data_IF_118704008012
#
_entry.id   IF_118704008012
#
_cell.length_a   1.000
_cell.length_b   1.000
_cell.length_c   1.000
_cell.angle_alpha   90.00
_cell.angle_beta   90.00
_cell.angle_gamma   90.00
#
_symmetry.space_group_name_H-M   'P 1'
#
loop_
_entity.id
_entity.type
_entity.pdbx_description
1 polymer ?
#
# COMPACT_ATOMS: atom_id res chain seq x y z
N UNK A 1 -0.61 32.78 -1.15
CA UNK A 1 -1.00 32.31 -2.69
C UNK A 1 -0.98 30.86 -2.29
N UNK A 2 -1.37 29.86 -3.00
CA UNK A 2 -1.16 28.38 -2.69
C UNK A 2 -0.09 28.36 -4.00
N UNK A 3 1.44 27.65 -3.08
CA UNK A 3 2.09 27.28 -4.24
C UNK A 3 2.30 25.90 -5.08
N UNK A 4 1.61 25.95 -5.91
CA UNK A 4 0.96 24.56 -6.84
C UNK A 4 2.56 23.87 -7.12
N UNK A 5 3.44 24.52 -6.86
CA UNK A 5 4.89 23.66 -7.74
C UNK A 5 5.47 22.88 -6.98
N UNK A 6 5.40 22.57 -5.83
CA UNK A 6 5.57 21.88 -5.17
C UNK A 6 4.77 20.23 -5.13
N UNK A 7 4.00 20.16 -6.34
CA UNK A 7 3.31 18.97 -6.45
C UNK A 7 3.35 18.81 -7.78
N UNK A 8 2.95 17.29 -7.86
CA UNK A 8 3.66 16.14 -8.98
C UNK A 8 2.72 15.15 -8.79
N UNK A 9 2.68 14.62 -10.01
CA UNK A 9 1.77 13.32 -10.28
C UNK A 9 0.10 14.16 -9.65
N UNK A 10 -0.51 15.14 -10.08
CA UNK A 10 -1.98 15.50 -9.91
C UNK A 10 -2.88 14.68 -11.05
N UNK A 11 -3.80 14.42 -10.57
CA UNK A 11 -4.93 13.92 -11.39
C UNK A 11 -5.56 14.51 -12.76
N UNK A 12 -6.47 14.20 -13.54
CA UNK A 12 -7.16 15.28 -14.26
C UNK A 12 -7.27 16.46 -13.63
N UNK A 13 -7.18 17.46 -14.09
CA UNK A 13 -7.96 19.01 -13.70
C UNK A 13 -9.10 18.81 -13.50
N UNK A 14 -9.68 19.09 -12.61
CA UNK A 14 -11.14 19.94 -12.22
C UNK A 14 -11.96 20.37 -13.10
N UNK A 15 -13.13 20.51 -12.91
CA UNK A 15 -14.14 21.81 -13.69
C UNK A 15 -14.84 22.37 -12.25
N UNK A 16 -15.55 23.27 -12.01
CA UNK A 16 -16.77 23.85 -11.46
C UNK A 16 -17.66 22.59 -11.08
N UNK A 17 -18.04 22.22 -12.15
CA UNK A 17 -19.19 21.32 -12.07
C UNK A 17 -18.92 20.13 -11.75
N UNK A 18 -17.26 19.33 -11.82
CA UNK A 18 -17.06 18.52 -10.71
C UNK A 18 -17.10 18.63 -9.13
N UNK A 19 -16.74 20.41 -8.87
CA UNK A 19 -16.80 20.06 -7.70
C UNK A 19 -18.28 20.10 -7.11
N UNK A 20 -18.98 20.83 -7.70
CA UNK A 20 -20.28 21.11 -7.71
C UNK A 20 -21.09 19.92 -7.25
N UNK A 21 -21.01 18.89 -8.23
CA UNK A 21 -21.11 17.91 -7.58
C UNK A 21 -21.14 16.64 -6.73
N UNK A 22 -19.48 17.00 -6.03
CA UNK A 22 -18.95 17.02 -5.25
C UNK A 22 -19.54 17.22 -4.03
N UNK A 23 -19.88 18.51 -3.70
CA UNK A 23 -20.80 18.93 -2.46
C UNK A 23 -22.08 18.94 -2.51
N UNK A 24 -22.73 18.56 -3.58
CA UNK A 24 -24.34 17.88 -3.56
C UNK A 24 -24.00 16.97 -3.03
N UNK A 25 -22.94 15.87 -3.33
CA UNK A 25 -23.09 14.11 -3.02
C UNK A 25 -23.03 14.22 -1.45
N UNK A 26 -22.03 15.25 -0.97
CA UNK A 26 -21.44 15.30 0.68
C UNK A 26 -22.55 16.09 0.90
N UNK A 27 -23.41 17.18 0.29
CA UNK A 27 -24.04 18.12 0.95
C UNK A 27 -23.76 18.70 2.05
N UNK A 28 -22.10 19.59 1.43
CA UNK A 28 -21.45 20.58 2.33
C UNK A 28 -21.10 21.57 1.07
N UNK A 29 -20.41 22.59 1.75
CA UNK A 29 -20.01 23.27 0.68
C UNK A 29 -18.18 23.24 0.93
N UNK A 30 -17.39 22.66 -0.23
CA UNK A 30 -16.10 22.69 0.11
C UNK A 30 -15.70 24.32 0.21
N UNK A 31 -14.55 24.25 1.29
CA UNK A 31 -14.04 25.77 1.44
C UNK A 31 -12.98 26.32 0.12
N UNK A 32 -13.17 27.64 0.08
CA UNK A 32 -12.73 28.43 -0.86
C UNK A 32 -11.16 28.24 -1.30
N UNK A 33 -10.65 27.76 -0.58
CA UNK A 33 -8.91 27.85 -0.14
C UNK A 33 -8.66 26.01 -1.04
N UNK A 34 -9.54 25.23 -0.55
CA UNK A 34 -9.43 24.00 -0.95
C UNK A 34 -9.86 24.11 -2.49
N UNK A 35 -10.96 24.42 -2.60
CA UNK A 35 -11.18 24.54 -4.20
C UNK A 35 -10.34 25.07 -5.15
N UNK A 36 -10.33 26.16 -4.90
CA UNK A 36 -8.76 26.87 -5.38
C UNK A 36 -7.34 26.01 -5.83
N UNK A 37 -7.38 25.50 -5.03
CA UNK A 37 -5.76 24.36 -4.61
C UNK A 37 -6.56 22.94 -5.87
N UNK A 38 -7.81 22.62 -5.71
CA UNK A 38 -7.69 20.91 -6.17
C UNK A 38 -8.45 21.65 -7.99
N UNK A 39 -8.57 23.25 -7.77
CA UNK A 39 -8.70 23.59 -9.28
C UNK A 39 -7.35 23.61 -10.32
N UNK A 40 -6.40 23.43 -9.45
CA UNK A 40 -4.65 23.33 -9.78
C UNK A 40 -4.23 22.29 -9.61
N UNK A 41 -4.38 21.36 -9.11
CA UNK A 41 -3.98 20.25 -8.61
C UNK A 41 -4.70 19.36 -7.69
N UNK A 42 -5.81 18.08 -8.48
CA UNK A 42 -6.20 17.24 -8.19
C UNK A 42 -5.69 16.11 -7.58
N UNK A 43 -5.54 16.00 -6.06
CA UNK A 43 -4.56 15.10 -5.21
C UNK A 43 -3.30 15.08 -5.49
N UNK A 44 -2.48 14.18 -5.91
CA UNK A 44 -0.63 13.99 -6.33
C UNK A 44 -0.39 13.72 -5.12
N UNK A 45 1.43 14.18 -5.36
CA UNK A 45 1.86 13.77 -4.67
C UNK A 45 2.61 15.11 -4.30
N UNK A 46 3.91 15.28 -3.06
CA UNK A 46 4.30 17.09 -2.89
C UNK A 46 5.95 16.60 -2.66
N UNK A 47 6.72 17.46 -3.20
CA UNK A 47 7.79 17.35 -2.84
C UNK A 47 8.34 17.98 -1.64
N UNK A 48 7.85 18.87 -1.13
CA UNK A 48 8.08 19.39 0.69
C UNK A 48 6.76 18.64 1.33
N UNK A 49 7.07 17.63 2.04
CA UNK A 49 6.02 16.79 2.32
C UNK A 49 6.03 16.57 4.06
N UNK A 50 6.62 17.28 4.74
CA UNK A 50 7.27 17.38 6.21
C UNK A 50 6.48 18.62 6.84
N UNK A 51 5.45 18.49 7.70
CA UNK A 51 5.41 19.07 8.77
C UNK A 51 5.78 19.00 9.61
N UNK A 52 5.79 20.16 10.64
CA UNK A 52 7.23 19.59 12.20
C UNK A 52 7.15 21.15 12.99
N UNK A 53 6.36 20.99 14.02
CA UNK A 53 6.11 22.00 15.05
C UNK A 53 7.51 21.78 16.05
N UNK A 54 7.75 22.74 17.12
CA UNK A 54 8.76 22.88 17.91
C UNK A 54 8.25 22.69 19.21
N UNK A 55 6.93 23.10 19.73
CA UNK A 55 6.23 23.16 20.71
C UNK A 55 4.73 22.76 20.58
N UNK A 56 4.44 21.73 21.76
CA UNK A 56 4.91 20.63 21.72
C UNK A 56 5.69 20.03 20.41
N UNK A 57 6.67 19.35 20.40
CA UNK A 57 7.39 18.86 19.43
C UNK A 57 6.83 17.75 18.61
N UNK A 58 6.77 17.87 17.56
CA UNK A 58 5.92 16.92 16.45
C UNK A 58 5.84 17.05 15.09
N UNK A 59 6.27 16.02 14.52
CA UNK A 59 6.85 15.51 13.01
C UNK A 59 5.83 14.76 12.68
N UNK A 60 4.92 15.10 11.36
CA UNK A 60 4.23 14.50 10.22
C UNK A 60 4.77 14.90 9.23
N UNK A 61 4.79 13.61 8.15
CA UNK A 61 5.17 13.32 6.95
C UNK A 61 3.55 12.94 5.70
N UNK A 62 3.58 13.59 5.10
CA UNK A 62 2.64 13.76 4.58
C UNK A 62 2.66 12.49 3.45
N UNK A 63 1.65 11.55 3.08
CA UNK A 63 1.94 10.56 1.74
C UNK A 63 1.34 11.45 0.54
N UNK A 64 0.28 11.61 0.31
CA UNK A 64 -0.23 12.01 -0.53
C UNK A 64 -1.46 12.70 -0.39
N UNK A 65 -1.95 13.24 -1.73
CA UNK A 65 -2.99 14.23 -1.37
C UNK A 65 -4.31 13.21 -2.00
N UNK A 66 -5.46 13.37 -1.73
CA UNK A 66 -6.45 12.37 -1.80
C UNK A 66 -7.27 13.25 -3.29
N UNK A 67 -7.55 12.90 -4.35
CA UNK A 67 -7.98 13.56 -5.26
C UNK A 67 -9.39 13.21 -4.99
N UNK A 68 -9.95 14.32 -5.94
CA UNK A 68 -11.47 14.33 -5.59
C UNK A 68 -12.12 13.55 -6.58
N UNK A 69 -11.83 13.36 -7.92
CA UNK A 69 -12.10 12.43 -8.99
C UNK A 69 -11.00 11.83 -9.89
N UNK A 70 -11.55 11.00 -10.56
CA UNK A 70 -10.59 10.67 -11.34
C UNK A 70 -9.14 9.68 -11.21
N UNK A 71 -9.39 8.97 -10.15
CA UNK A 71 -8.09 8.77 -9.06
C UNK A 71 -7.82 6.80 -9.97
N UNK A 72 -6.66 7.49 -10.60
CA UNK A 72 -6.46 6.41 -11.81
C UNK A 72 -6.11 4.79 -11.57
N UNK A 73 -4.94 5.21 -10.32
CA UNK A 73 -3.95 4.12 -9.42
C UNK A 73 -4.93 3.06 -9.27
N UNK A 74 -6.19 3.38 -8.60
CA UNK A 74 -7.29 3.01 -7.86
C UNK A 74 -8.52 3.01 -9.06
N UNK A 75 -8.42 3.03 -10.49
CA UNK A 75 -9.08 2.46 -11.33
C UNK A 75 -10.83 3.85 -11.48
N UNK A 76 -10.43 4.82 -10.60
CA UNK A 76 -11.64 5.49 -10.14
C UNK A 76 -12.52 5.19 -9.39
N UNK A 77 -12.01 4.06 -8.43
CA UNK A 77 -13.03 3.66 -7.83
C UNK A 77 -13.41 4.24 -6.43
N UNK A 78 -14.99 4.86 -5.83
CA UNK A 78 -14.94 5.88 -5.06
C UNK A 78 -14.68 5.37 -3.92
N UNK A 79 -14.17 4.72 -3.62
CA UNK A 79 -13.88 4.41 -2.23
C UNK A 79 -12.31 5.09 -1.79
N UNK A 80 -11.50 5.11 -2.48
CA UNK A 80 -9.94 6.19 -3.46
C UNK A 80 -9.95 6.95 -3.33
N UNK A 81 -11.12 7.95 -3.33
CA UNK A 81 -11.21 9.42 -3.93
C UNK A 81 -12.15 10.38 -2.54
N UNK A 82 -11.90 11.72 -2.36
CA UNK A 82 -11.87 12.44 -0.96
C UNK A 82 -13.34 12.40 -0.98
N UNK A 83 -14.02 12.20 -2.01
CA UNK A 83 -15.72 12.40 -1.73
C UNK A 83 -16.35 11.03 -1.53
N UNK A 84 -15.69 9.69 -1.85
CA UNK A 84 -16.03 8.37 -0.84
C UNK A 84 -15.55 8.32 0.20
N UNK A 85 -14.63 8.67 0.47
CA UNK A 85 -13.62 8.28 1.80
C UNK A 85 -14.03 9.49 2.88
N UNK A 86 -15.22 10.79 2.46
CA UNK A 86 -15.72 11.59 3.57
C UNK A 86 -16.77 10.27 3.73
N UNK A 87 -17.71 10.24 2.52
CA UNK A 87 -18.82 9.67 2.69
C UNK A 87 -19.08 8.25 3.43
N UNK A 88 -17.88 6.98 3.35
CA UNK A 88 -18.02 6.07 4.22
C UNK A 88 -17.50 6.43 5.61
N UNK A 89 -16.68 7.47 5.38
CA UNK A 89 -16.33 7.44 7.29
C UNK A 89 -17.10 8.20 7.91
N UNK A 90 -17.94 9.18 7.50
CA UNK A 90 -18.80 9.93 7.94
C UNK A 90 -20.24 9.14 8.21
N UNK A 91 -20.91 8.18 7.79
CA UNK A 91 -22.34 7.47 7.70
C UNK A 91 -21.66 6.60 8.47
N UNK A 92 -20.48 5.84 8.99
CA UNK A 92 -19.75 4.60 9.69
C UNK A 92 -19.49 5.63 11.06
N UNK A 93 -19.33 6.75 11.20
CA UNK A 93 -19.03 7.41 12.17
C UNK A 93 -17.77 7.08 12.57
N UNK A 94 -16.80 7.25 12.16
CA UNK A 94 -15.20 7.12 11.77
C UNK A 94 -14.81 8.18 11.79
N UNK A 95 -15.41 9.28 11.52
CA UNK A 95 -14.99 10.62 11.17
C UNK A 95 -15.77 11.67 11.68
N UNK A 96 -15.49 12.64 12.27
CA UNK A 96 -16.69 14.05 12.09
C UNK A 96 -16.91 14.64 10.95
N UNK A 97 -18.35 15.07 10.78
CA UNK A 97 -19.22 15.29 9.66
C UNK A 97 -18.43 16.57 9.37
N UNK A 98 -17.71 17.54 10.50
CA UNK A 98 -17.12 18.65 9.90
C UNK A 98 -15.66 18.68 9.33
N UNK A 99 -14.89 17.12 9.68
CA UNK A 99 -13.84 17.31 8.93
C UNK A 99 -13.45 16.61 7.49
N UNK A 100 -13.15 17.19 6.74
CA UNK A 100 -12.96 16.83 5.17
C UNK A 100 -11.85 15.99 5.16
N UNK A 101 -11.48 14.85 4.66
CA UNK A 101 -10.20 14.50 4.32
C UNK A 101 -10.00 15.37 2.96
N UNK A 102 -8.66 15.44 2.87
CA UNK A 102 -8.05 15.99 1.72
C UNK A 102 -6.55 15.02 1.44
N UNK A 103 -5.94 14.99 2.58
CA UNK A 103 -4.81 14.20 2.28
C UNK A 103 -4.06 12.85 3.66
N UNK A 104 -3.09 12.03 2.87
CA UNK A 104 -3.08 10.62 4.07
C UNK A 104 -1.44 11.15 4.70
N UNK A 105 -1.21 10.94 6.03
CA UNK A 105 0.05 10.25 6.17
C UNK A 105 0.01 9.04 6.07
N UNK A 106 1.59 8.80 6.35
CA UNK A 106 2.54 7.64 6.81
C UNK A 106 1.80 6.77 7.80
N UNK A 107 1.24 7.16 9.04
CA UNK A 107 0.26 6.61 9.86
C UNK A 107 -1.13 5.44 9.73
N UNK A 108 -1.09 5.66 8.31
CA UNK A 108 -2.51 5.60 7.53
C UNK A 108 -3.52 6.40 8.43
N UNK A 109 -3.29 7.34 8.55
CA UNK A 109 -4.39 8.59 9.17
C UNK A 109 -4.80 9.72 8.34
N UNK A 110 -5.70 10.74 8.39
CA UNK A 110 -6.09 11.22 7.57
C UNK A 110 -5.78 13.11 7.64
N UNK A 111 -5.53 13.82 6.90
CA UNK A 111 -5.33 14.83 6.98
C UNK A 111 -6.67 15.28 6.24
N UNK A 112 -7.18 16.25 7.33
CA UNK A 112 -8.49 17.41 7.14
C UNK A 112 -8.77 18.71 7.24
N UNK A 113 -9.16 19.05 6.64
CA UNK A 113 -9.94 20.02 6.70
C UNK A 113 -11.32 20.42 7.34
N UNK A 114 -11.52 21.31 8.29
CA UNK A 114 -12.67 21.77 9.34
C UNK A 114 -13.38 22.42 8.12
N UNK A 115 -14.45 21.85 7.50
CA UNK A 115 -15.55 22.89 6.34
C UNK A 115 -15.88 23.95 7.11
N UNK A 116 -16.25 24.44 8.46
CA UNK A 116 -16.73 25.50 8.78
C UNK A 116 -15.98 26.47 9.16
N UNK A 117 -14.23 26.03 9.14
CA UNK A 117 -13.19 27.34 9.80
C UNK A 117 -12.38 26.96 8.88
N UNK A 118 -12.01 26.33 8.01
CA UNK A 118 -10.87 26.20 7.10
C UNK A 118 -9.78 25.86 7.72
N UNK A 119 -9.51 25.39 9.29
CA UNK A 119 -8.51 24.57 10.00
C UNK A 119 -8.13 23.52 9.64
N UNK A 120 -6.67 22.93 9.50
CA UNK A 120 -6.33 21.91 9.10
C UNK A 120 -5.73 20.93 10.31
N UNK A 121 -6.07 19.44 10.84
CA UNK A 121 -5.86 19.04 11.60
C UNK A 121 -5.22 17.73 10.49
N UNK A 122 -4.85 16.89 12.24
CA UNK A 122 -4.40 15.18 11.45
C UNK A 122 -5.44 14.78 12.36
N UNK A 123 -6.06 13.32 11.69
CA UNK A 123 -6.73 12.71 12.16
C UNK A 123 -6.56 11.50 12.57
N UNK A 124 -6.19 11.02 13.68
CA UNK A 124 -5.42 9.69 13.61
C UNK A 124 -6.83 8.45 13.60
N UNK A 125 -6.49 7.42 13.29
CA UNK A 125 -7.51 6.08 13.02
C UNK A 125 -7.30 5.35 14.10
N UNK A 126 -7.28 5.86 15.26
CA UNK A 126 -7.09 4.72 16.59
C UNK A 126 -8.37 4.65 17.24
N UNK A 127 -7.96 2.95 17.83
CA UNK A 127 -8.81 2.10 18.57
C UNK A 127 -9.97 3.43 19.12
N UNK A 128 -11.22 2.70 19.31
CA UNK A 128 -12.01 3.73 20.23
C UNK A 128 -11.95 3.60 21.67
N UNK A 129 -11.70 4.27 22.45
CA UNK A 129 -12.00 4.29 24.00
C UNK A 129 -13.77 3.91 24.52
N UNK A 130 -13.28 2.88 24.62
CA UNK A 130 -15.39 2.49 25.28
C UNK A 130 -15.26 2.88 26.34
N UNK A 131 -14.50 4.32 27.41
CA UNK A 131 -14.91 5.19 28.53
C UNK A 131 -15.16 6.24 27.88
N UNK A 132 -14.89 7.04 26.40
CA UNK A 132 -15.33 7.97 26.05
C UNK A 132 -16.57 8.01 25.14
N UNK A 133 -17.62 9.28 25.11
CA UNK A 133 -18.62 9.13 23.98
C UNK A 133 -17.80 9.66 22.64
N UNK A 134 -18.74 9.56 22.00
CA UNK A 134 -17.88 9.59 20.40
C UNK A 134 -17.22 11.24 20.07
N UNK A 135 -17.66 12.26 20.58
CA UNK A 135 -17.42 13.48 20.14
C UNK A 135 -15.83 13.78 21.15
N UNK A 136 -15.64 12.78 22.43
CA UNK A 136 -14.59 12.92 22.96
C UNK A 136 -13.67 12.42 22.65
N UNK A 137 -14.03 11.18 21.87
CA UNK A 137 -13.08 10.28 20.90
C UNK A 137 -12.52 11.15 19.37
N UNK A 138 -13.60 11.52 19.17
CA UNK A 138 -13.05 12.61 17.54
C UNK A 138 -11.97 13.62 18.21
N UNK A 139 -12.25 14.11 19.63
CA UNK A 139 -11.45 15.13 20.09
C UNK A 139 -9.98 14.65 20.62
N UNK A 140 -10.00 13.53 20.69
CA UNK A 140 -8.72 12.62 21.10
C UNK A 140 -7.89 11.90 19.81
N UNK A 141 -9.01 11.79 18.86
CA UNK A 141 -8.07 11.47 17.35
C UNK A 141 -7.31 12.78 16.83
N UNK A 142 -7.68 14.14 17.07
CA UNK A 142 -7.65 14.62 16.36
C UNK A 142 -6.95 16.21 16.41
N UNK A 143 -5.32 15.88 16.01
CA UNK A 143 -4.33 16.86 16.07
C UNK A 143 -4.95 18.08 15.26
N UNK A 144 -4.53 18.99 15.72
CA UNK A 144 -4.43 20.56 15.36
C UNK A 144 -3.26 20.48 14.61
N UNK A 145 -3.00 21.69 13.27
CA UNK A 145 -1.90 21.40 12.67
C UNK A 145 -2.14 23.01 11.98
N UNK A 146 -2.96 23.87 11.51
CA UNK A 146 -2.67 24.77 10.89
C UNK A 146 -4.30 25.32 11.20
N UNK A 147 -4.18 26.77 11.17
CA UNK A 147 -5.71 27.11 11.06
C UNK A 147 -6.31 27.81 9.05
N UNK A 148 -5.24 27.58 8.24
CA UNK A 148 -5.51 27.52 7.10
C UNK A 148 -4.54 26.42 6.02
N UNK A 149 -5.38 26.27 5.32
CA UNK A 149 -4.71 25.27 4.26
C UNK A 149 -3.35 26.47 3.45
N UNK A 150 -3.28 28.03 3.34
CA UNK A 150 -2.35 27.88 2.57
C UNK A 150 -0.87 28.60 4.22
N UNK A 151 -1.67 28.80 5.12
CA UNK A 151 -0.65 28.34 6.13
C UNK A 151 0.25 27.08 6.09
N UNK A 152 -0.81 25.85 6.49
CA UNK A 152 -0.12 24.25 6.39
C UNK A 152 0.68 24.14 5.07
N UNK A 153 0.13 24.30 3.77
CA UNK A 153 1.16 24.15 2.70
C UNK A 153 2.57 25.35 2.83
N UNK A 154 2.69 26.11 3.29
CA UNK A 154 3.93 27.05 3.18
C UNK A 154 4.49 26.34 4.40
N UNK A 155 4.36 26.18 5.42
CA UNK A 155 5.12 25.46 6.05
C UNK A 155 5.47 23.88 5.56
N UNK A 156 5.41 23.44 4.57
CA UNK A 156 6.03 22.35 4.53
C UNK A 156 7.53 22.35 3.66
N UNK A 157 8.50 20.99 4.57
CA UNK A 157 9.85 21.23 4.58
C UNK A 157 9.97 19.80 3.70
N UNK A 158 11.12 20.06 3.00
CA UNK A 158 11.73 18.65 3.10
C UNK A 158 12.53 18.03 3.87
N UNK A 159 13.09 16.56 4.13
CA UNK A 159 13.46 16.39 5.31
C UNK A 159 15.21 17.11 5.47
N UNK A 160 15.68 17.80 6.02
CA UNK A 160 16.78 18.23 5.43
C UNK A 160 17.99 17.26 6.89
N UNK A 161 17.45 16.61 6.89
CA UNK A 161 18.16 15.05 7.76
C UNK A 161 18.82 14.24 6.51
N UNK A 162 18.08 14.59 5.20
CA UNK A 162 18.33 13.77 3.92
C UNK A 162 19.78 14.11 4.10
N UNK A 163 20.12 15.76 3.83
CA UNK A 163 21.33 16.53 3.11
C UNK A 163 22.78 16.19 3.82
N UNK A 164 22.03 15.37 4.88
CA UNK A 164 23.63 14.75 5.85
C UNK A 164 24.05 13.67 5.40
N UNK A 165 23.07 12.71 4.58
CA UNK A 165 22.97 11.18 4.19
C UNK A 165 23.88 11.52 2.96
N UNK A 166 25.13 11.64 2.93
CA UNK A 166 25.49 11.05 1.21
C UNK A 166 24.58 10.91 0.30
N UNK A 167 24.29 11.09 -0.53
CA UNK A 167 23.11 11.31 -1.77
C UNK A 167 23.05 9.33 -2.18
N UNK A 168 22.88 8.70 -1.75
CA UNK A 168 23.34 7.22 -1.83
C UNK A 168 22.17 6.67 -2.79
N UNK A 169 22.16 7.00 -3.78
CA UNK A 169 21.81 6.82 -5.08
C UNK A 169 21.14 5.18 -4.97
N UNK A 170 19.76 5.34 -5.27
CA UNK A 170 19.79 3.50 -4.87
C UNK A 170 20.56 2.11 -5.78
N UNK A 171 21.26 2.93 -6.27
CA UNK A 171 22.62 2.18 -6.56
C UNK A 171 23.25 1.93 -5.29
N UNK A 172 23.77 1.53 -4.63
CA UNK A 172 24.41 0.93 -3.14
C UNK A 172 23.46 -0.05 -2.57
N UNK A 173 22.20 -0.21 -2.78
CA UNK A 173 21.52 -1.58 -2.06
C UNK A 173 21.35 -2.57 -2.96
N UNK A 174 22.48 -3.19 -2.96
CA UNK A 174 22.50 -4.61 -3.90
C UNK A 174 22.57 -6.08 -2.62
N UNK A 175 21.92 -6.63 -3.40
CA UNK A 175 21.74 -8.23 -3.10
C UNK A 175 22.96 -8.50 -2.57
N UNK A 176 22.79 -8.91 -1.17
CA UNK A 176 24.01 -9.75 -0.81
C UNK A 176 24.79 -10.54 -1.21
N UNK A 177 25.60 -10.98 -1.49
CA UNK A 177 26.17 -11.94 -2.17
C UNK A 177 25.52 -13.36 -2.22
N UNK A 178 25.52 -13.82 -0.67
CA UNK A 178 25.12 -15.30 -0.40
C UNK A 178 23.11 -14.84 -0.26
N UNK A 179 22.03 -15.46 -0.44
CA UNK A 179 20.93 -15.26 0.18
C UNK A 179 20.64 -16.60 0.63
N UNK A 180 20.91 -16.42 2.45
CA UNK A 180 20.33 -17.39 3.30
C UNK A 180 18.95 -17.88 3.52
N UNK A 181 18.64 -18.94 3.42
CA UNK A 181 17.26 -19.21 3.90
C UNK A 181 17.21 -20.03 5.33
N UNK A 182 16.56 -19.19 6.36
CA UNK A 182 15.98 -19.16 7.66
C UNK A 182 14.84 -20.53 7.53
N UNK A 183 14.72 -20.89 8.92
CA UNK A 183 13.56 -21.74 9.14
C UNK A 183 12.96 -22.54 7.94
N UNK A 184 14.16 -22.99 6.86
CA UNK A 184 13.65 -23.91 5.90
C UNK A 184 13.26 -24.96 6.59
N UNK A 185 12.06 -25.42 5.59
CA UNK A 185 11.30 -27.09 6.13
C UNK A 185 12.05 -28.42 5.37
N UNK A 186 11.90 -29.42 5.61
CA UNK A 186 11.87 -30.19 5.23
C UNK A 186 12.35 -30.64 3.63
N UNK A 187 13.21 -30.56 3.20
CA UNK A 187 13.28 -31.02 1.69
C UNK A 187 12.27 -31.67 0.59
N UNK A 188 12.00 -31.76 -0.24
CA UNK A 188 10.68 -31.80 -0.98
C UNK A 188 11.54 -32.83 -2.29
N UNK A 189 10.85 -33.45 -3.36
CA UNK A 189 11.76 -34.20 -4.06
C UNK A 189 10.37 -33.99 -5.99
N UNK A 190 11.25 -34.52 -6.99
CA UNK A 190 9.95 -34.62 -8.03
C UNK A 190 8.76 -35.18 -7.69
N UNK A 191 8.49 -36.17 -7.07
CA UNK A 191 7.45 -37.06 -6.80
C UNK A 191 6.53 -36.19 -6.41
N UNK A 192 6.92 -35.12 -5.22
CA UNK A 192 6.02 -34.25 -4.43
C UNK A 192 5.57 -32.83 -5.45
N UNK A 193 6.35 -32.46 -6.63
CA UNK A 193 6.34 -31.39 -7.23
C UNK A 193 4.85 -32.14 -8.23
N UNK A 194 5.46 -33.57 -8.68
CA UNK A 194 4.52 -33.96 -9.43
C UNK A 194 3.06 -33.75 -9.04
N UNK A 195 2.97 -34.02 -7.78
CA UNK A 195 1.85 -34.47 -7.44
C UNK A 195 1.02 -32.78 -6.91
N UNK A 196 1.52 -31.94 -6.89
CA UNK A 196 1.27 -30.64 -6.48
C UNK A 196 0.67 -30.58 -8.46
N UNK A 197 1.85 -30.54 -9.30
CA UNK A 197 1.00 -30.21 -10.17
C UNK A 197 -0.22 -31.29 -11.20
N UNK A 198 -0.46 -31.81 -10.84
CA UNK A 198 -1.31 -33.27 -10.61
C UNK A 198 -2.38 -32.46 -9.88
N UNK A 199 -2.41 -32.32 -8.80
CA UNK A 199 -3.65 -31.98 -7.68
C UNK A 199 -4.29 -30.32 -8.38
N UNK A 200 -3.46 -29.79 -8.63
CA UNK A 200 -3.61 -28.35 -9.29
C UNK A 200 -4.13 -28.35 -10.84
N UNK A 201 -3.76 -29.39 -11.57
CA UNK A 201 -4.11 -29.80 -13.18
C UNK A 201 -3.10 -28.24 -14.00
N UNK A 202 -1.78 -28.09 -13.48
CA UNK A 202 -1.05 -26.99 -13.92
C UNK A 202 0.37 -27.93 -14.56
N UNK A 203 1.25 -26.54 -14.60
CA UNK A 203 2.79 -26.89 -15.02
C UNK A 203 3.47 -25.94 -14.17
N UNK A 204 4.05 -26.45 -13.30
CA UNK A 204 5.17 -25.23 -12.15
C UNK A 204 6.00 -24.84 -13.24
N UNK A 205 6.19 -23.52 -13.17
CA UNK A 205 7.30 -23.17 -14.23
C UNK A 205 8.64 -24.07 -13.72
N UNK A 206 9.48 -23.48 -14.98
CA UNK A 206 10.59 -24.44 -14.32
C UNK A 206 11.71 -24.20 -13.40
N UNK A 207 11.85 -23.01 -13.95
CA UNK A 207 12.39 -21.68 -12.69
C UNK A 207 12.04 -22.19 -11.30
N UNK A 208 10.91 -21.79 -11.24
CA UNK A 208 10.00 -21.90 -9.73
C UNK A 208 9.84 -23.65 -9.28
N UNK A 209 9.76 -24.14 -9.85
CA UNK A 209 10.12 -25.52 -9.81
C UNK A 209 11.69 -26.07 -9.20
N UNK A 210 12.85 -25.74 -10.02
CA UNK A 210 14.39 -26.03 -9.67
C UNK A 210 14.38 -25.52 -8.22
N UNK A 211 14.20 -24.45 -8.02
CA UNK A 211 14.12 -23.54 -7.22
C UNK A 211 13.28 -24.44 -5.47
N UNK A 212 12.28 -24.82 -5.78
CA UNK A 212 11.32 -25.52 -4.88
C UNK A 212 12.30 -26.70 -4.58
N UNK A 213 12.73 -27.54 -5.19
CA UNK A 213 13.46 -28.90 -5.14
C UNK A 213 14.78 -28.25 -4.10
N UNK A 214 15.02 -27.14 -3.96
CA UNK A 214 16.59 -26.69 -3.43
C UNK A 214 15.92 -25.82 -1.99
N UNK A 215 14.62 -25.37 -1.66
CA UNK A 215 14.08 -24.51 -0.93
C UNK A 215 12.75 -24.98 -0.96
N UNK A 216 12.18 -25.66 0.30
CA UNK A 216 10.84 -25.80 0.55
C UNK A 216 10.57 -25.18 2.14
N UNK A 217 10.22 -23.83 1.74
CA UNK A 217 9.69 -22.77 2.80
C UNK A 217 10.27 -22.07 3.19
N UNK A 218 10.39 -21.51 4.10
CA UNK A 218 11.26 -20.45 4.99
C UNK A 218 11.40 -18.78 4.62
N UNK A 219 12.66 -18.07 5.36
CA UNK A 219 12.34 -17.04 5.10
C UNK A 219 13.72 -16.73 4.65
N UNK A 220 13.93 -15.97 3.30
CA UNK A 220 15.19 -15.36 2.80
C UNK A 220 15.82 -14.31 3.34
N UNK A 221 17.26 -14.32 2.88
CA UNK A 221 17.76 -13.23 3.73
C UNK A 221 17.48 -11.69 2.92
N UNK A 222 17.92 -12.04 1.93
CA UNK A 222 17.28 -11.04 0.98
C UNK A 222 15.79 -11.30 0.35
N UNK A 223 15.07 -10.40 1.19
CA UNK A 223 13.66 -10.65 1.63
C UNK A 223 12.86 -9.73 0.32
N UNK A 224 13.70 -8.55 0.14
CA UNK A 224 12.59 -7.35 -0.23
C UNK A 224 13.05 -7.22 -1.58
N UNK A 225 11.97 -7.03 -2.41
CA UNK A 225 12.07 -6.33 -3.73
C UNK A 225 11.38 -4.57 -3.60
N UNK A 226 12.71 -3.56 -4.26
CA UNK A 226 11.77 -2.47 -4.46
C UNK A 226 11.15 -2.48 -5.60
N UNK A 227 9.97 -1.35 -5.45
CA UNK A 227 8.86 -1.63 -6.59
C UNK A 227 9.34 -1.01 -7.99
N UNK A 228 9.00 -1.77 -8.77
CA UNK A 228 9.65 -1.03 -10.28
C UNK A 228 8.40 -0.08 -10.95
N UNK A 229 7.26 -0.15 -10.34
CA UNK A 229 5.98 1.24 -10.69
C UNK A 229 5.51 1.96 -9.73
N UNK A 230 6.85 2.41 -8.03
CA UNK A 230 6.63 3.67 -7.35
C UNK A 230 5.58 3.40 -6.82
N UNK A 231 4.58 2.54 -6.84
CA UNK A 231 3.22 2.65 -5.88
C UNK A 231 3.29 2.36 -4.19
N UNK A 232 4.93 1.26 -4.18
CA UNK A 232 5.19 1.09 -3.23
C UNK A 232 6.77 1.44 -2.96
N UNK A 233 7.45 1.89 -1.42
CA UNK A 233 9.10 1.85 -1.47
C UNK A 233 9.69 0.53 -1.74
N UNK A 234 9.01 -1.05 -1.20
CA UNK A 234 9.79 -1.95 -1.43
C UNK A 234 8.12 -2.76 -0.87
N UNK A 235 8.13 -3.87 -1.20
CA UNK A 235 7.47 -5.47 -0.93
C UNK A 235 8.60 -6.43 -0.02
N UNK A 236 7.96 -6.92 0.73
CA UNK A 236 8.84 -7.89 1.41
C UNK A 236 8.60 -9.01 1.36
N UNK A 237 8.90 -10.23 1.26
CA UNK A 237 8.53 -11.41 1.91
C UNK A 237 8.86 -11.62 2.95
N UNK A 238 8.11 -12.26 3.43
CA UNK A 238 7.95 -12.88 5.21
C UNK A 238 8.61 -14.16 5.34
N UNK A 239 7.69 -14.85 4.05
CA UNK A 239 7.97 -16.40 4.31
C UNK A 239 7.41 -17.08 3.02
N UNK A 240 8.04 -17.96 2.66
CA UNK A 240 8.25 -18.54 1.45
C UNK A 240 7.41 -19.73 1.73
N UNK A 241 6.05 -20.14 0.83
CA UNK A 241 4.76 -20.70 1.42
C UNK A 241 5.60 -22.52 1.12
N UNK A 242 5.32 -22.96 1.76
CA UNK A 242 6.02 -24.60 2.11
C UNK A 242 4.66 -25.22 1.07
N UNK A 243 5.77 -26.26 0.08
CA UNK A 243 4.88 -27.33 -0.49
C UNK A 243 4.19 -28.33 -0.09
N UNK A 244 5.39 -29.34 1.03
CA UNK A 244 4.27 -30.53 1.58
C UNK A 244 4.61 -30.41 3.21
N UNK A 245 5.99 -30.07 3.71
CA UNK A 245 5.96 -29.87 5.34
C UNK A 245 6.05 -28.55 5.89
N UNK A 246 5.04 -28.17 6.61
CA UNK A 246 5.23 -27.39 7.54
C UNK A 246 5.41 -27.43 8.95
N UNK A 247 6.33 -27.46 9.91
CA UNK A 247 6.60 -27.83 11.01
C UNK A 247 5.91 -27.12 11.89
N UNK A 248 5.73 -25.67 11.63
CA UNK A 248 5.22 -24.53 12.51
C UNK A 248 3.71 -24.69 12.46
N UNK A 249 3.10 -25.42 11.33
CA UNK A 249 1.59 -25.67 11.50
C UNK A 249 1.25 -27.71 11.62
N UNK A 250 1.96 -27.93 12.24
CA UNK A 250 1.88 -29.44 12.43
C UNK A 250 1.82 -30.10 11.14
N UNK A 251 2.42 -29.70 9.98
CA UNK A 251 2.06 -29.94 8.64
C UNK A 251 0.53 -30.23 8.21
N UNK A 252 -0.22 -29.36 8.54
CA UNK A 252 -1.94 -28.96 8.08
C UNK A 252 -1.50 -28.19 6.63
N UNK A 253 -2.26 -29.42 5.50
CA UNK A 253 -2.28 -29.19 4.81
C UNK A 253 -2.73 -27.60 4.05
N UNK A 254 -3.76 -26.86 4.85
CA UNK A 254 -3.97 -25.39 4.65
C UNK A 254 -3.40 -24.67 4.56
N UNK A 255 -2.25 -24.72 5.39
CA UNK A 255 -1.07 -23.47 4.85
C UNK A 255 -0.08 -24.01 3.89
N UNK A 256 -0.22 -25.27 3.20
CA UNK A 256 0.72 -25.25 1.78
C UNK A 256 0.24 -24.64 0.74
N UNK A 257 1.55 -24.47 -0.06
CA UNK A 257 1.21 -23.90 -1.76
C UNK A 257 0.01 -24.18 -2.00
N UNK A 258 -0.26 -25.68 -2.40
CA UNK A 258 -1.29 -26.39 -2.83
C UNK A 258 -2.78 -26.05 -2.91
N UNK A 259 -2.62 -26.27 -1.60
CA UNK A 259 -4.38 -25.78 -1.28
C UNK A 259 -4.66 -24.53 -0.42
N UNK A 260 -3.67 -23.99 -0.59
CA UNK A 260 -3.70 -21.91 -0.28
C UNK A 260 -4.10 -21.71 -2.19
N UNK A 261 -3.28 -22.43 -3.11
CA UNK A 261 -3.81 -21.40 -4.24
C UNK A 261 -5.03 -22.46 -4.77
N UNK A 262 -5.50 -23.41 -4.70
CA UNK A 262 -7.09 -23.84 -4.42
C UNK A 262 -7.80 -22.94 -4.18
N UNK A 263 -7.28 -22.59 -2.66
CA UNK A 263 -8.64 -22.09 -1.70
C UNK A 263 -8.59 -20.15 -2.51
N UNK A 264 -7.32 -19.71 -2.75
CA UNK A 264 -7.86 -18.02 -3.06
C UNK A 264 -8.66 -18.65 -4.70
N UNK A 265 -8.06 -19.24 -5.65
CA UNK A 265 -8.65 -19.64 -7.15
C UNK A 265 -10.19 -19.60 -7.13
N UNK A 266 -10.61 -20.54 -6.17
CA UNK A 266 -12.29 -21.53 -5.50
C UNK A 266 -12.77 -20.15 -5.28
N UNK A 267 -12.40 -19.07 -4.96
CA UNK A 267 -12.96 -17.93 -4.47
C UNK A 267 -12.94 -16.99 -5.20
N UNK A 268 -12.18 -16.67 -6.26
CA UNK A 268 -11.50 -15.91 -6.83
C UNK A 268 -10.97 -14.58 -6.04
N UNK A 269 -10.38 -14.45 -5.56
CA UNK A 269 -9.55 -13.70 -4.64
C UNK A 269 -7.84 -13.81 -5.11
N UNK A 270 -7.97 -14.73 -6.44
CA UNK A 270 -6.06 -14.46 -7.47
C UNK A 270 -6.86 -15.07 -8.67
N UNK A 271 -6.50 -14.34 -9.52
CA UNK A 271 -6.48 -15.19 -10.76
C UNK A 271 -5.94 -16.65 -11.23
N UNK A 272 -6.44 -17.56 -11.56
CA UNK A 272 -6.47 -18.96 -11.81
C UNK A 272 -5.03 -19.41 -12.68
N UNK A 273 -4.38 -18.62 -12.94
CA UNK A 273 -3.23 -18.51 -13.00
C UNK A 273 -2.07 -18.35 -12.29
N UNK A 274 -2.25 -17.38 -11.19
CA UNK A 274 -1.19 -17.28 -10.47
C UNK A 274 -0.48 -18.33 -9.35
N UNK A 275 0.02 -18.95 -8.92
CA UNK A 275 0.40 -19.71 -8.35
C UNK A 275 1.21 -18.67 -7.02
N UNK A 276 0.79 -18.76 -6.10
CA UNK A 276 1.32 -18.22 -4.98
C UNK A 276 2.71 -18.99 -4.63
N UNK A 277 3.81 -18.11 -4.17
CA UNK A 277 5.10 -19.01 -3.97
C UNK A 277 5.17 -18.20 -2.34
N UNK A 278 4.92 -16.76 -2.14
CA UNK A 278 5.35 -16.53 -0.78
C UNK A 278 4.78 -15.86 -0.47
N UNK A 279 4.69 -15.28 1.25
CA UNK A 279 3.84 -14.47 1.77
C UNK A 279 4.55 -12.97 2.33
N UNK A 280 3.92 -11.70 2.48
CA UNK A 280 4.67 -10.28 2.99
C UNK A 280 4.24 -11.09 4.51
N UNK A 281 4.22 -10.19 5.61
CA UNK A 281 3.76 -9.90 6.74
C UNK A 281 2.75 -9.35 6.96
N UNK A 282 1.52 -9.21 6.07
CA UNK A 282 0.12 -8.16 5.73
C UNK A 282 -0.80 -9.44 5.71
N UNK A 283 -0.19 -10.61 4.73
CA UNK A 283 -1.32 -11.86 4.38
C UNK A 283 -1.21 -11.43 2.43
N UNK A 284 -0.51 -10.76 2.19
CA UNK A 284 -0.51 -10.60 0.80
C UNK A 284 0.59 -11.40 0.15
N UNK A 285 0.31 -11.68 -1.28
CA UNK A 285 0.79 -13.07 -2.10
C UNK A 285 2.03 -12.62 -2.89
N UNK A 286 3.25 -13.16 -3.22
CA UNK A 286 3.74 -13.47 -3.92
C UNK A 286 3.63 -14.57 -4.80
N UNK A 287 3.27 -14.09 -5.98
CA UNK A 287 2.77 -14.59 -7.63
C UNK A 287 3.04 -14.98 -8.36
N UNK A 288 3.65 -16.23 -8.73
CA UNK A 288 4.13 -16.29 -10.33
C UNK A 288 2.81 -16.76 -11.88
N UNK A 289 3.18 -16.24 -12.69
CA UNK A 289 1.42 -16.82 -13.61
C UNK A 289 2.28 -17.78 -14.14
N UNK A 290 1.97 -18.55 -14.17
CA UNK A 290 1.78 -20.26 -14.42
C UNK A 290 1.76 -20.10 -16.42
N UNK A 291 1.31 -19.61 -16.99
CA UNK A 291 1.28 -19.38 -18.46
C UNK A 291 2.78 -18.34 -18.95
N UNK A 292 2.82 -17.71 -18.17
CA UNK A 292 3.96 -16.64 -18.89
C UNK A 292 5.48 -16.25 -18.02
N UNK A 293 5.86 -16.92 -16.92
CA UNK A 293 6.95 -17.32 -15.73
C UNK A 293 6.95 -16.18 -15.51
N UNK A 294 6.08 -14.63 -15.34
CA UNK A 294 6.19 -13.44 -14.50
C UNK A 294 5.67 -13.70 -13.04
N UNK A 295 6.46 -12.34 -12.31
CA UNK A 295 6.36 -12.43 -10.52
C UNK A 295 5.31 -11.28 -11.16
N UNK A 296 4.09 -10.87 -9.84
CA UNK A 296 3.36 -10.52 -9.30
C UNK A 296 3.45 -10.19 -7.72
N UNK A 297 3.16 -9.12 -7.11
CA UNK A 297 2.80 -8.72 -5.87
C UNK A 297 1.31 -8.77 -5.70
N UNK A 298 0.63 -9.18 -5.07
CA UNK A 298 -0.82 -9.59 -5.06
C UNK A 298 -1.70 -8.99 -3.46
N UNK A 299 -2.11 -8.10 -3.38
CA UNK A 299 -2.73 -7.51 -2.20
C UNK A 299 -4.62 -7.94 -2.17
N UNK A 300 -4.78 -8.41 -1.19
CA UNK A 300 -6.52 -8.83 -0.26
C UNK A 300 -7.56 -7.89 0.10
N UNK A 301 -6.51 -6.69 0.27
CA UNK A 301 -7.17 -5.68 1.06
C UNK A 301 -7.49 -4.24 0.59
N UNK A 302 -7.64 -4.53 -0.99
CA UNK A 302 -8.06 -3.48 -2.03
C UNK A 302 -9.30 -3.93 -2.61
N UNK A 303 -10.01 -4.73 -2.63
CA UNK A 303 -11.30 -4.92 -2.98
C UNK A 303 -12.27 -4.26 -2.65
N UNK A 304 -13.20 -3.97 -3.72
CA UNK A 304 -13.84 -2.95 -3.86
C UNK A 304 -15.21 -3.72 -4.53
N UNK A 305 -16.53 -3.74 -3.83
CA UNK A 305 -17.58 -4.06 -4.37
C UNK A 305 -18.23 -3.19 -5.66
N UNK A 306 -17.48 -2.12 -5.89
CA UNK A 306 -17.70 -1.48 -7.04
C UNK A 306 -16.75 -1.99 -8.53
N UNK A 307 -16.08 -2.62 -8.28
CA UNK A 307 -15.41 -2.64 -9.17
C UNK A 307 -15.82 -3.92 -10.03
N UNK A 308 -15.22 -4.54 -11.32
CA UNK A 308 -16.20 -5.65 -11.37
C UNK A 308 -14.42 -6.97 -11.13
N UNK A 309 -14.87 -7.88 -11.42
CA UNK A 309 -13.98 -9.08 -10.48
C UNK A 309 -12.71 -8.81 -11.44
N UNK A 310 -12.30 -8.44 -12.91
CA UNK A 310 -11.18 -8.25 -13.44
C UNK A 310 -10.63 -7.38 -13.20
N UNK A 311 -11.00 -6.01 -12.81
CA UNK A 311 -11.05 -5.11 -12.47
C UNK A 311 -10.44 -4.59 -10.89
N UNK A 312 -10.89 -5.60 -10.04
CA UNK A 312 -10.20 -5.94 -9.06
C UNK A 312 -9.16 -6.50 -9.19
N UNK A 313 -9.20 -7.73 -9.53
CA UNK A 313 -8.27 -8.75 -9.63
C UNK A 313 -6.44 -8.14 -10.21
N UNK A 314 -7.02 -7.31 -11.39
CA UNK A 314 -5.89 -6.29 -12.08
C UNK A 314 -5.40 -4.96 -10.79
N UNK A 315 -6.32 -4.44 -10.46
CA UNK A 315 -5.80 -3.83 -9.44
C UNK A 315 -5.25 -4.00 -8.36
N UNK A 316 -5.62 -5.15 -7.76
CA UNK A 316 -5.28 -6.14 -6.70
C UNK A 316 -3.31 -6.25 -7.07
N UNK A 317 -3.16 -5.82 -8.29
CA UNK A 317 -1.92 -6.73 -8.66
C UNK A 317 -0.84 -5.83 -8.91
N UNK A 318 0.03 -5.83 -8.73
CA UNK A 318 1.72 -5.50 -9.00
C UNK A 318 2.60 -5.96 -9.67
N UNK A 319 2.71 -5.84 -10.61
CA UNK A 319 3.81 -6.52 -11.53
C UNK A 319 5.40 -5.98 -10.99
N UNK A 320 6.40 -7.39 -10.84
CA UNK A 320 7.63 -7.07 -10.44
C UNK A 320 8.60 -7.38 -11.48
N UNK A 321 8.44 -8.40 -11.95
CA UNK A 321 9.76 -8.52 -13.39
C UNK A 321 8.93 -9.79 -13.79
N UNK A 322 9.88 -10.08 -15.40
CA UNK A 322 9.78 -10.97 -16.12
C UNK A 322 10.03 -12.36 -15.89
N UNK A 323 10.56 -12.68 -14.79
CA UNK A 323 10.90 -14.15 -14.26
C UNK A 323 10.96 -14.47 -13.68
N UNK A 324 11.05 -15.42 -12.89
CA UNK A 324 11.31 -15.79 -11.11
C UNK A 324 12.77 -15.86 -11.17
N UNK A 325 13.70 -16.27 -12.15
CA UNK A 325 15.00 -16.10 -11.61
C UNK A 325 15.57 -14.35 -11.65
N UNK A 326 14.73 -13.72 -12.44
CA UNK A 326 15.33 -12.31 -12.56
C UNK A 326 14.45 -11.80 -10.66
N UNK A 327 13.21 -12.10 -10.55
CA UNK A 327 12.89 -12.07 -9.31
C UNK A 327 14.15 -12.12 -7.75
N UNK A 328 14.29 -13.29 -8.04
CA UNK A 328 15.42 -13.81 -6.90
C UNK A 328 16.82 -13.31 -7.30
N UNK A 329 17.07 -12.45 -8.21
CA UNK A 329 18.82 -12.11 -8.40
C UNK A 329 18.55 -10.73 -7.82
N UNK A 330 17.15 -10.17 -7.90
CA UNK A 330 16.97 -8.48 -7.34
C UNK A 330 16.51 -8.37 -5.73
N UNK A 331 16.49 -9.53 -5.74
CA UNK A 331 16.13 -9.46 -4.60
C UNK A 331 16.94 -8.63 -2.84
N UNK A 332 16.81 -7.93 -2.76
CA UNK A 332 17.60 -6.95 -1.66
C UNK A 332 17.37 -7.49 0.32
N UNK A 333 18.50 -7.38 1.03
CA UNK A 333 17.88 -7.60 2.58
C UNK A 333 17.34 -6.15 2.88
N UNK A 334 16.03 -6.29 3.49
CA UNK A 334 15.42 -5.29 4.44
C UNK A 334 16.01 -4.54 5.35
N UNK A 335 16.39 -5.71 5.97
CA UNK A 335 17.77 -4.66 7.22
C UNK A 335 18.44 -3.69 6.37
N UNK A 336 19.05 -4.19 4.98
CA UNK A 336 20.13 -3.14 4.62
C UNK A 336 19.30 -1.84 3.96
N UNK A 337 17.46 -1.85 3.75
CA UNK A 337 16.93 -0.77 3.38
C UNK A 337 16.63 0.20 4.54
N UNK A 338 15.94 -0.71 5.74
CA UNK A 338 16.01 0.03 6.86
C UNK A 338 17.06 1.15 7.69
N UNK A 339 17.87 0.08 7.06
CA UNK A 339 19.50 0.94 8.15
C UNK A 339 19.39 2.22 7.55
N UNK A 340 19.38 2.25 5.97
CA UNK A 340 19.41 3.37 5.05
C UNK A 340 18.48 4.45 5.16
N UNK A 341 17.16 3.92 5.58
CA UNK A 341 16.40 5.03 6.05
C UNK A 341 16.00 5.52 7.45
N UNK A 342 16.57 4.63 7.99
CA UNK A 342 16.88 5.04 9.96
C UNK A 342 14.74 4.85 9.95
N UNK A 343 14.98 3.55 9.95
CA UNK A 343 13.51 3.15 10.33
C UNK A 343 13.65 2.22 11.56
#
# INVERSE_FOLDING_TARGET
MINIDNFYDCEKKLTDKDLNACEKRLGITIPDSLRQFYLNCNGGMVYKDIWKTTVPPYKLKVFNFIPIKYNKAFRNDPDFIMEGIAFKHWNNKKLPKELLPFARDLSNGFLCMNINTGAIYQYLRLEWDDTLNTEQNFKKNSIYLSDSLENFLNALICDEDQDKVETIEDEDIKPRTSNKFYNSQQAINTTDLNEVEKLLKIKIPVQLRQFLLQHNGGMPENNACLDPESEFEWVAIHELIPVKYYKKFNNDKNYLMPSKAENLWSRKLLPETFLPFAIDAGGNYFCIDINNGKIYYYTLDTWSDNLSLTDNQDKSTLFLCNSFNEFISKLVCEDDINDLYGL
#
